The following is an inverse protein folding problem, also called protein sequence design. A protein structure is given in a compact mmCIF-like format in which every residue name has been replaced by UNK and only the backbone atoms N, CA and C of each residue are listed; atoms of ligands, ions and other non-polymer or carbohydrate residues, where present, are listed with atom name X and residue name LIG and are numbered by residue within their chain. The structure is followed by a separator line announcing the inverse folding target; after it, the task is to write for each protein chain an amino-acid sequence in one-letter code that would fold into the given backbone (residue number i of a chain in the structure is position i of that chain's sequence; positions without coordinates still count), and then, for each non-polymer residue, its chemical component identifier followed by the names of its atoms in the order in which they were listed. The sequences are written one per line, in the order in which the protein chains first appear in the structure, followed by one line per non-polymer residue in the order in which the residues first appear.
data_IF_729511372491
#
_entry.id   IF_729511372491
#
_cell.length_a   1.000
_cell.length_b   1.000
_cell.length_c   1.000
_cell.angle_alpha   90.00
_cell.angle_beta   90.00
_cell.angle_gamma   90.00
#
_symmetry.space_group_name_H-M   'P 1'
#
loop_
_entity.id
_entity.type
_entity.pdbx_description
1 polymer ?
#
# COMPACT_ATOMS: atom_id res chain seq x y z
N UNK A 1 -30.36 3.85 1.59
CA UNK A 1 -29.45 3.00 2.05
C UNK A 1 -29.19 2.52 1.14
N UNK A 2 -27.39 2.00 1.31
CA UNK A 2 -27.13 1.17 0.19
C UNK A 2 -26.94 -0.17 0.57
N UNK A 3 -26.62 -0.95 -0.03
CA UNK A 3 -26.62 -2.50 -0.23
C UNK A 3 -25.19 -3.01 -0.98
N UNK A 4 -24.52 -3.68 -0.28
CA UNK A 4 -23.53 -4.73 -0.68
C UNK A 4 -23.75 -5.95 -0.48
N UNK A 5 -24.26 -6.53 -1.63
CA UNK A 5 -24.25 -8.29 -1.63
C UNK A 5 -23.67 -9.08 -2.50
N UNK A 6 -23.25 -10.36 -2.63
CA UNK A 6 -22.56 -11.06 -2.94
C UNK A 6 -23.38 -11.28 -4.50
N UNK A 7 -22.20 -11.14 -5.64
CA UNK A 7 -23.07 -11.72 -7.19
C UNK A 7 -23.76 -12.31 -7.59
N UNK A 8 -23.95 -13.50 -6.50
CA UNK A 8 -24.82 -14.62 -6.86
C UNK A 8 -25.77 -14.35 -6.10
N UNK A 9 -26.60 -13.38 -5.23
CA UNK A 9 -27.79 -12.91 -5.08
C UNK A 9 -27.98 -12.22 -5.91
N UNK A 10 -27.41 -10.99 -6.79
CA UNK A 10 -28.17 -10.31 -7.55
C UNK A 10 -28.34 -11.43 -9.41
N UNK A 11 -27.94 -12.77 -9.15
CA UNK A 11 -27.60 -13.64 -10.69
C UNK A 11 -29.39 -14.26 -10.08
N UNK A 12 -29.44 -14.49 -8.82
CA UNK A 12 -30.94 -15.43 -8.41
C UNK A 12 -31.79 -14.26 -8.46
N UNK A 13 -31.25 -13.28 -8.10
CA UNK A 13 -32.84 -12.47 -7.79
C UNK A 13 -32.55 -10.78 -8.57
N UNK A 14 -32.61 -11.48 -9.99
CA UNK A 14 -31.92 -9.78 -10.77
C UNK A 14 -33.45 -8.81 -10.67
N UNK A 15 -33.20 -7.67 -10.49
CA UNK A 15 -33.86 -6.18 -10.36
C UNK A 15 -34.71 -6.69 -11.54
N UNK A 16 -35.90 -6.26 -11.08
CA UNK A 16 -37.28 -6.48 -11.96
C UNK A 16 -37.37 -5.32 -13.34
N UNK A 17 -37.21 -4.44 -12.42
CA UNK A 17 -37.30 -2.90 -13.13
C UNK A 17 -36.16 -2.06 -12.45
N UNK A 18 -35.29 -0.90 -13.06
CA UNK A 18 -34.31 -0.22 -12.46
C UNK A 18 -35.01 1.03 -12.06
N UNK A 19 -36.21 1.66 -12.38
CA UNK A 19 -36.74 2.62 -12.58
C UNK A 19 -37.48 3.46 -11.02
N UNK A 20 -37.88 2.40 -9.92
CA UNK A 20 -38.16 2.40 -8.23
C UNK A 20 -39.13 1.89 -7.57
N UNK A 21 -37.73 1.23 -6.68
CA UNK A 21 -38.61 0.30 -5.31
C UNK A 21 -38.78 -1.04 -5.66
N UNK A 22 -37.12 -1.07 -6.75
CA UNK A 22 -36.93 -2.32 -7.15
C UNK A 22 -35.86 -3.23 -5.74
N UNK A 23 -35.02 -2.33 -5.29
CA UNK A 23 -34.49 -2.65 -4.05
C UNK A 23 -35.20 -3.38 -3.26
N UNK A 24 -36.91 -3.55 -2.46
CA UNK A 24 -37.18 -3.70 -1.87
C UNK A 24 -37.89 -5.15 -1.87
N UNK A 25 -38.53 -5.15 -4.14
CA UNK A 25 -38.27 -6.52 -3.98
C UNK A 25 -36.99 -7.56 -3.84
N UNK A 26 -36.36 -7.24 -4.05
CA UNK A 26 -35.09 -7.64 -4.08
C UNK A 26 -34.87 -8.42 -2.94
N UNK A 27 -34.60 -7.36 -1.67
CA UNK A 27 -34.34 -7.71 -0.50
C UNK A 27 -35.34 -8.77 0.20
N UNK A 28 -36.60 -8.28 0.07
CA UNK A 28 -37.58 -9.36 0.11
C UNK A 28 -37.38 -10.61 -0.10
N UNK A 29 -36.77 -10.94 -1.67
CA UNK A 29 -36.61 -11.83 -2.17
C UNK A 29 -35.62 -12.86 -1.36
N UNK A 30 -33.95 -11.70 -1.25
CA UNK A 30 -33.55 -12.25 -0.31
C UNK A 30 -33.82 -13.03 1.06
N UNK A 31 -35.01 -12.17 1.85
CA UNK A 31 -35.22 -12.38 3.08
C UNK A 31 -36.53 -14.07 3.08
N UNK A 32 -36.99 -14.17 1.55
CA UNK A 32 -37.71 -15.08 1.19
C UNK A 32 -37.28 -16.65 2.43
N UNK A 33 -37.78 -17.01 3.21
CA UNK A 33 -37.60 -18.33 4.05
C UNK A 33 -37.80 -19.52 3.15
N UNK A 34 -37.19 -19.54 2.17
CA UNK A 34 -37.30 -21.12 1.79
C UNK A 34 -36.17 -21.38 1.61
N UNK A 35 -35.61 -23.08 1.81
CA UNK A 35 -34.28 -23.91 2.03
C UNK A 35 -33.72 -23.54 0.62
N UNK A 36 -34.52 -23.50 -0.86
CA UNK A 36 -34.10 -23.56 -2.06
C UNK A 36 -33.59 -22.00 -2.80
N UNK A 37 -33.55 -21.33 -1.77
CA UNK A 37 -32.42 -20.15 -2.63
C UNK A 37 -30.69 -20.13 -1.70
N UNK A 38 -29.82 -19.74 -2.71
CA UNK A 38 -28.91 -20.16 -2.53
C UNK A 38 -28.21 -19.43 -0.65
N UNK A 39 -28.80 -18.91 -0.26
CA UNK A 39 -28.43 -18.16 0.85
C UNK A 39 -29.00 -18.92 2.32
N UNK A 40 -29.83 -19.95 2.20
CA UNK A 40 -30.93 -20.96 3.22
C UNK A 40 -31.83 -19.68 4.39
N UNK A 41 -32.51 -19.20 3.90
CA UNK A 41 -32.98 -17.96 4.84
C UNK A 41 -32.71 -17.26 5.82
N UNK A 42 -32.54 -16.15 6.33
CA UNK A 42 -32.91 -14.92 7.10
C UNK A 42 -31.36 -15.02 8.13
N UNK A 43 -30.77 -15.96 7.74
CA UNK A 43 -29.80 -15.94 9.16
C UNK A 43 -28.21 -15.15 8.50
N UNK A 44 -28.43 -15.24 7.00
CA UNK A 44 -26.98 -14.36 6.87
C UNK A 44 -27.35 -13.23 6.33
N UNK A 45 -28.41 -11.83 6.42
CA UNK A 45 -28.29 -11.04 6.67
C UNK A 45 -28.25 -10.25 7.63
N UNK A 46 -27.17 -9.57 7.46
CA UNK A 46 -26.91 -8.52 8.93
C UNK A 46 -27.17 -6.79 8.73
N UNK A 47 -27.69 -6.27 9.25
CA UNK A 47 -27.30 -5.22 9.30
C UNK A 47 -25.58 -4.48 10.13
N UNK A 48 -25.32 -3.62 9.29
CA UNK A 48 -23.70 -3.64 9.85
C UNK A 48 -24.29 -1.75 9.49
N UNK A 49 -23.89 -1.06 10.84
CA UNK A 49 -23.47 0.53 10.77
C UNK A 49 -21.96 0.52 9.51
N UNK A 50 -22.36 1.33 8.69
CA UNK A 50 -21.40 1.49 8.00
C UNK A 50 -20.27 3.12 8.54
N UNK A 51 -19.15 2.14 9.62
CA UNK A 51 -18.26 3.09 10.24
C UNK A 51 -17.27 3.07 9.30
N UNK A 52 -16.84 2.51 7.75
CA UNK A 52 -15.98 2.52 7.24
C UNK A 52 -16.52 3.66 6.16
N UNK A 53 -17.36 4.21 6.19
CA UNK A 53 -17.87 5.03 4.95
C UNK A 53 -18.02 4.12 3.62
N UNK A 54 -18.28 3.05 3.57
CA UNK A 54 -18.35 2.32 2.09
C UNK A 54 -19.24 3.04 1.17
N UNK A 55 -19.97 3.34 1.50
CA UNK A 55 -21.06 4.42 1.14
C UNK A 55 -21.39 5.95 1.69
N UNK A 56 -21.33 6.99 0.35
CA UNK A 56 -21.25 8.33 1.00
C UNK A 56 -23.26 8.41 0.30
N UNK A 57 -24.38 9.22 0.69
CA UNK A 57 -25.18 9.56 0.02
C UNK A 57 -25.50 10.32 -0.09
N UNK A 58 -26.00 11.25 -0.98
CA UNK A 58 -26.28 12.47 -1.34
C UNK A 58 -27.71 13.03 -1.37
N UNK A 59 -28.33 13.61 -0.23
CA UNK A 59 -29.73 13.66 0.08
C UNK A 59 -30.28 15.24 -0.33
N UNK A 60 -31.10 15.17 -1.58
CA UNK A 60 -31.71 16.22 -2.01
C UNK A 60 -32.47 17.01 -1.09
N UNK A 61 -32.32 18.20 -1.06
CA UNK A 61 -33.58 18.90 -0.12
C UNK A 61 -34.94 18.20 -0.04
N UNK A 62 -35.47 18.23 -0.89
CA UNK A 62 -37.14 17.55 -1.21
C UNK A 62 -37.00 16.26 -1.47
N UNK A 63 -36.21 15.65 -0.80
CA UNK A 63 -35.73 13.90 -0.31
C UNK A 63 -37.09 13.69 0.08
N UNK A 64 -38.23 12.82 -0.14
CA UNK A 64 -39.13 12.29 0.56
C UNK A 64 -38.96 11.16 1.63
N UNK A 65 -38.12 10.85 1.92
CA UNK A 65 -37.36 9.91 2.69
C UNK A 65 -37.38 10.47 3.61
N UNK A 66 -38.50 10.22 5.15
CA UNK A 66 -38.16 10.66 6.07
C UNK A 66 -36.77 10.31 6.65
N UNK A 67 -35.72 9.47 6.19
CA UNK A 67 -34.27 9.39 6.12
C UNK A 67 -33.72 10.84 6.01
N UNK A 68 -33.87 11.13 7.39
CA UNK A 68 -33.08 12.64 7.24
C UNK A 68 -31.39 12.36 7.46
N UNK A 69 -30.79 12.95 6.77
CA UNK A 69 -29.09 12.82 7.26
C UNK A 69 -29.22 13.09 8.65
N UNK A 70 -28.44 11.89 9.15
CA UNK A 70 -28.96 11.97 11.40
C UNK A 70 -27.18 12.48 11.05
N UNK A 71 -26.40 13.10 10.33
CA UNK A 71 -24.98 13.20 10.33
C UNK A 71 -24.70 14.01 8.74
N UNK A 72 -24.40 15.24 8.98
CA UNK A 72 -23.65 15.34 7.82
C UNK A 72 -21.87 15.49 7.75
N UNK A 73 -21.35 14.49 7.22
CA UNK A 73 -19.73 14.01 7.31
C UNK A 73 -19.10 15.22 6.84
N UNK A 74 -18.08 15.79 7.49
CA UNK A 74 -17.50 17.35 7.25
C UNK A 74 -16.86 16.81 6.26
N UNK A 75 -16.16 17.81 4.91
CA UNK A 75 -15.12 17.07 4.13
C UNK A 75 -13.89 16.40 4.58
N UNK A 76 -13.72 16.87 5.40
CA UNK A 76 -12.09 16.14 6.21
C UNK A 76 -11.85 14.95 6.51
N UNK A 77 -13.24 14.32 7.20
CA UNK A 77 -13.64 13.25 7.87
C UNK A 77 -14.30 11.86 6.67
N UNK A 78 -14.77 12.74 5.52
CA UNK A 78 -14.66 12.19 4.10
C UNK A 78 -13.71 11.88 3.28
N UNK A 79 -12.21 12.52 3.53
CA UNK A 79 -11.39 12.10 3.17
C UNK A 79 -10.61 10.88 3.59
N UNK A 80 -10.75 10.57 5.28
CA UNK A 80 -10.59 9.10 5.83
C UNK A 80 -11.46 8.06 5.74
N UNK A 81 -12.46 8.28 4.97
CA UNK A 81 -13.70 7.23 4.42
C UNK A 81 -13.07 6.00 2.98
N UNK A 82 -13.23 5.14 2.91
CA UNK A 82 -13.24 4.12 1.67
C UNK A 82 -13.74 5.20 0.59
N UNK A 83 -14.71 5.76 0.68
CA UNK A 83 -15.11 6.20 -0.44
C UNK A 83 -14.24 7.39 -1.43
N UNK A 84 -13.26 8.19 -0.13
CA UNK A 84 -12.48 9.38 -0.57
C UNK A 84 -11.41 8.24 -1.77
N UNK A 85 -11.30 6.89 -1.97
CA UNK A 85 -10.18 6.71 -2.65
C UNK A 85 -11.04 6.62 -4.35
N UNK A 86 -11.91 7.17 -4.14
CA UNK A 86 -12.53 7.30 -5.58
C UNK A 86 -12.24 8.70 -6.28
N UNK A 87 -11.43 9.72 -5.22
CA UNK A 87 -10.60 10.50 -5.51
C UNK A 87 -11.53 11.85 -6.51
N UNK A 88 -10.88 11.77 -7.79
CA UNK A 88 -11.44 12.38 -9.37
C UNK A 88 -12.80 12.50 -9.16
N UNK A 89 -13.64 10.84 -8.87
CA UNK A 89 -15.19 10.84 -8.94
C UNK A 89 -16.07 11.46 -8.34
N UNK A 90 -15.58 11.23 -6.63
CA UNK A 90 -15.83 11.83 -5.73
C UNK A 90 -15.69 13.36 -5.68
N UNK A 91 -14.64 14.14 -5.71
CA UNK A 91 -14.30 15.15 -5.50
C UNK A 91 -15.45 16.06 -6.75
N UNK A 92 -15.69 15.57 -8.34
CA UNK A 92 -16.40 15.77 -9.26
C UNK A 92 -17.79 15.78 -9.01
N UNK A 93 -18.54 14.46 -7.85
CA UNK A 93 -19.76 14.84 -7.22
C UNK A 93 -19.63 15.82 -6.07
N UNK A 94 -18.86 15.91 -5.20
CA UNK A 94 -19.19 17.06 -4.34
C UNK A 94 -19.30 18.19 -4.70
N UNK A 95 -18.10 18.83 -5.75
CA UNK A 95 -18.56 19.93 -6.50
C UNK A 95 -19.28 20.00 -7.50
N UNK A 96 -20.30 19.29 -8.00
CA UNK A 96 -22.09 18.92 -8.45
C UNK A 96 -22.83 18.93 -7.94
N UNK A 97 -22.36 18.97 -6.23
CA UNK A 97 -23.59 19.03 -5.50
C UNK A 97 -23.03 19.62 -4.21
N UNK A 98 -23.50 20.76 -4.08
CA UNK A 98 -22.36 21.64 -2.83
C UNK A 98 -23.28 21.69 -1.56
N UNK A 99 -22.88 21.72 -0.66
CA UNK A 99 -23.37 21.51 0.90
C UNK A 99 -24.28 22.72 0.77
N UNK A 100 -25.50 22.65 1.01
CA UNK A 100 -26.46 23.65 0.80
C UNK A 100 -27.26 23.94 1.96
N UNK A 101 -26.61 23.44 3.48
CA UNK A 101 -27.37 23.44 4.47
C UNK A 101 -26.29 23.19 5.82
N UNK A 102 -26.69 24.09 7.27
CA UNK A 102 -25.57 24.06 8.34
C UNK A 102 -25.80 22.34 9.09
N UNK A 103 -24.83 22.45 9.83
CA UNK A 103 -24.39 20.77 10.19
C UNK A 103 -25.47 20.77 11.46
N UNK A 104 -25.65 19.39 10.80
CA UNK A 104 -26.44 18.53 11.98
C UNK A 104 -26.07 18.09 13.19
N UNK A 105 -26.65 18.58 14.26
CA UNK A 105 -26.54 18.53 15.75
C UNK A 105 -25.65 17.40 15.93
N UNK A 106 -25.87 16.08 15.54
CA UNK A 106 -25.23 14.71 15.45
C UNK A 106 -23.88 14.65 15.34
N UNK A 107 -22.83 14.93 15.96
CA UNK A 107 -21.61 14.71 16.45
C UNK A 107 -20.96 13.72 17.25
N UNK A 108 -21.00 12.39 16.43
CA UNK A 108 -20.20 11.24 16.67
C UNK A 108 -18.61 11.54 16.88
N UNK A 109 -18.14 11.35 17.71
CA UNK A 109 -16.54 11.32 17.94
C UNK A 109 -16.18 10.11 16.64
N UNK A 110 -15.91 10.91 15.69
CA UNK A 110 -14.66 9.67 15.13
C UNK A 110 -13.48 9.75 15.32
N UNK A 111 -13.20 9.10 16.60
CA UNK A 111 -11.74 8.71 16.61
C UNK A 111 -11.18 7.94 15.43
N UNK A 112 -9.97 8.83 14.27
CA UNK A 112 -9.65 8.01 13.47
C UNK A 112 -9.21 6.39 13.74
N UNK A 113 -9.46 5.57 13.25
CA UNK A 113 -9.46 4.36 13.39
C UNK A 113 -7.73 3.73 13.06
N UNK A 114 -7.29 3.06 14.00
CA UNK A 114 -5.90 2.91 13.93
C UNK A 114 -6.16 1.61 12.66
N UNK A 115 -4.79 1.69 11.92
CA UNK A 115 -4.74 0.04 10.95
C UNK A 115 -3.03 -0.35 10.86
N UNK A 116 -2.92 -1.66 11.24
CA UNK A 116 -1.61 -2.20 10.87
C UNK A 116 -0.99 -2.06 9.83
N UNK A 117 -0.18 -2.00 9.37
CA UNK A 117 0.30 -1.95 8.42
C UNK A 117 1.47 -2.48 7.85
N UNK A 118 1.84 -3.48 7.47
CA UNK A 118 2.69 -3.82 7.14
C UNK A 118 4.13 -4.15 6.27
N UNK A 119 5.32 -3.50 6.29
CA UNK A 119 6.11 -3.41 5.65
C UNK A 119 7.52 -3.67 5.14
N UNK A 120 7.88 -4.35 4.18
CA UNK A 120 8.77 -4.56 3.59
C UNK A 120 9.87 -4.05 3.32
N UNK A 121 10.89 -4.50 3.84
CA UNK A 121 12.37 -3.87 3.10
C UNK A 121 13.35 -4.94 3.28
N UNK A 122 14.78 -4.71 2.53
CA UNK A 122 15.86 -5.30 2.64
C UNK A 122 16.33 -5.95 3.78
N UNK A 123 16.18 -4.95 5.02
CA UNK A 123 16.40 -5.81 6.54
C UNK A 123 15.44 -6.68 7.00
N UNK A 124 14.26 -6.38 6.55
CA UNK A 124 13.18 -7.41 7.23
C UNK A 124 11.69 -6.72 7.44
N UNK A 125 11.21 -7.08 7.74
CA UNK A 125 9.74 -7.48 7.87
C UNK A 125 9.06 -6.30 9.02
N UNK A 126 8.25 -5.20 8.91
CA UNK A 126 8.09 -4.39 10.39
C UNK A 126 6.58 -3.85 9.98
N UNK A 127 5.62 -3.76 11.30
CA UNK A 127 4.50 -3.60 11.62
C UNK A 127 4.12 -2.47 12.61
N UNK A 128 3.54 -1.66 11.42
CA UNK A 128 3.56 -0.13 12.15
C UNK A 128 1.82 0.07 12.30
N UNK A 129 2.01 0.64 13.10
CA UNK A 129 0.23 1.32 13.40
C UNK A 129 -0.02 2.49 13.18
N UNK A 130 -0.56 2.76 12.74
CA UNK A 130 -1.34 4.26 12.09
C UNK A 130 -2.43 4.66 11.95
N UNK A 131 -2.92 5.93 11.72
CA UNK A 131 -4.41 6.02 11.70
C UNK A 131 -4.84 5.58 10.19
N UNK A 132 -5.93 5.16 9.72
CA UNK A 132 -6.51 5.34 8.24
C UNK A 132 -6.23 6.44 7.40
N UNK A 133 -5.44 6.88 6.94
CA UNK A 133 -5.64 7.68 6.25
C UNK A 133 -4.35 8.51 5.99
N UNK A 134 -3.51 7.95 7.07
CA UNK A 134 -2.37 8.45 7.55
C UNK A 134 -1.47 9.09 6.28
N UNK A 135 -1.40 10.67 5.92
CA UNK A 135 0.22 10.70 5.15
C UNK A 135 1.30 10.23 4.97
N UNK A 136 1.90 9.74 3.88
CA UNK A 136 3.10 8.63 3.74
C UNK A 136 4.39 9.20 4.47
N UNK A 137 4.11 10.72 4.70
CA UNK A 137 5.22 11.24 5.56
C UNK A 137 5.20 10.48 7.11
N UNK A 138 4.00 10.54 7.65
CA UNK A 138 3.28 10.04 9.24
C UNK A 138 3.84 8.44 9.23
N UNK A 139 3.57 7.47 8.26
CA UNK A 139 4.20 6.04 8.23
C UNK A 139 5.50 5.99 8.59
N UNK A 140 6.43 6.76 7.26
CA UNK A 140 7.73 6.87 6.85
C UNK A 140 8.21 7.01 8.46
N UNK A 141 7.97 8.29 9.29
CA UNK A 141 8.57 8.81 10.65
C UNK A 141 7.92 7.58 11.88
N UNK A 142 7.02 7.00 11.75
CA UNK A 142 6.75 5.79 12.62
C UNK A 142 7.65 4.80 12.10
N UNK A 143 7.91 4.86 10.61
CA UNK A 143 9.15 3.38 10.36
C UNK A 143 10.09 3.58 10.74
N UNK A 144 11.13 4.73 10.65
CA UNK A 144 12.47 5.01 10.85
C UNK A 144 12.39 4.87 12.79
N UNK A 145 11.27 5.55 12.87
CA UNK A 145 11.59 5.12 14.77
C UNK A 145 11.49 3.71 15.24
N UNK A 146 10.55 2.90 14.74
CA UNK A 146 10.58 1.41 14.43
C UNK A 146 12.25 0.64 13.90
N UNK A 147 12.56 1.71 13.80
CA UNK A 147 13.72 0.74 12.24
C UNK A 147 14.99 0.86 13.33
N UNK A 148 14.56 2.43 13.87
CA UNK A 148 16.32 2.83 14.48
C UNK A 148 17.04 3.26 13.80
N UNK A 149 16.84 3.29 12.32
CA UNK A 149 18.00 3.80 11.54
C UNK A 149 18.44 4.95 11.50
N UNK A 150 19.62 5.26 11.69
CA UNK A 150 20.17 6.84 11.09
C UNK A 150 19.55 7.43 9.70
N UNK A 151 19.18 8.67 9.79
CA UNK A 151 19.08 9.43 8.76
C UNK A 151 17.84 10.46 9.54
N UNK A 152 17.51 10.80 8.28
CA UNK A 152 16.05 11.76 8.24
C UNK A 152 14.95 10.37 7.57
N UNK A 153 13.85 10.56 8.49
CA UNK A 153 12.79 9.79 7.69
C UNK A 153 12.44 10.08 6.27
N UNK A 154 12.28 11.40 5.99
CA UNK A 154 12.77 11.04 4.31
C UNK A 154 12.78 10.94 3.50
N UNK A 155 13.99 10.28 3.94
CA UNK A 155 15.41 9.50 3.07
C UNK A 155 14.58 8.09 3.04
N UNK A 156 13.32 7.31 3.65
CA UNK A 156 12.86 6.31 3.70
C UNK A 156 11.87 6.13 2.09
N UNK A 157 12.10 5.55 1.61
CA UNK A 157 10.97 5.88 -0.07
C UNK A 157 9.92 4.43 0.46
N UNK A 158 8.73 4.81 0.60
CA UNK A 158 7.41 3.72 0.18
C UNK A 158 6.97 3.68 -0.82
N UNK A 159 6.37 2.42 -1.30
CA UNK A 159 6.12 1.91 -2.67
C UNK A 159 4.89 0.61 -2.85
N UNK A 160 3.89 0.76 -3.27
CA UNK A 160 2.68 -0.02 -3.17
C UNK A 160 3.09 -1.65 -3.55
N UNK A 161 4.10 -1.70 -4.59
CA UNK A 161 4.80 -2.79 -5.12
C UNK A 161 5.93 -3.08 -4.95
N UNK A 162 6.70 -4.44 -4.97
CA UNK A 162 8.10 -4.48 -5.07
C UNK A 162 8.95 -3.57 -5.79
N UNK A 163 10.13 -2.91 -5.06
CA UNK A 163 10.42 -1.97 -6.05
C UNK A 163 11.83 -3.32 -6.34
N UNK A 164 12.43 -2.94 -8.06
CA UNK A 164 13.30 -4.02 -8.36
C UNK A 164 14.48 -3.63 -7.54
N UNK A 165 14.88 -2.84 -7.22
CA UNK A 165 16.18 -3.09 -6.09
C UNK A 165 16.11 -4.30 -5.03
N UNK A 166 14.58 -4.75 -4.88
CA UNK A 166 14.78 -5.48 -3.76
C UNK A 166 14.07 -6.82 -4.04
N UNK A 167 14.37 -7.08 -5.27
CA UNK A 167 14.13 -8.46 -5.84
C UNK A 167 15.06 -9.33 -5.68
N UNK A 168 14.97 -10.62 -5.24
CA UNK A 168 16.10 -11.53 -5.25
C UNK A 168 17.11 -11.58 -6.77
N UNK A 169 18.16 -10.96 -7.22
CA UNK A 169 18.35 -11.49 -8.10
C UNK A 169 18.55 -12.53 -8.57
N UNK A 170 17.40 -13.07 -9.62
CA UNK A 170 17.23 -15.08 -9.70
C UNK A 170 18.38 -15.10 -9.58
N UNK A 171 19.06 -15.76 -9.35
CA UNK A 171 20.80 -16.62 -9.41
C UNK A 171 20.31 -17.45 -10.98
N UNK A 172 21.49 -16.55 -11.67
CA UNK A 172 21.62 -17.12 -13.39
C UNK A 172 21.93 -18.48 -12.39
N UNK A 173 21.32 -19.57 -12.35
CA UNK A 173 21.36 -20.79 -11.48
C UNK A 173 22.87 -20.96 -12.35
N UNK A 174 24.13 -21.67 -11.58
CA UNK A 174 25.74 -21.46 -12.25
C UNK A 174 25.39 -23.11 -13.39
N UNK A 175 25.55 -22.11 -14.61
CA UNK A 175 25.44 -23.24 -15.48
C UNK A 175 26.13 -24.22 -15.15
N UNK A 176 25.70 -25.13 -15.11
CA UNK A 176 26.24 -26.50 -14.55
C UNK A 176 27.57 -26.76 -15.80
N UNK A 177 28.77 -27.11 -15.83
CA UNK A 177 29.75 -26.93 -16.99
C UNK A 177 28.80 -27.88 -17.85
N UNK A 178 28.90 -27.57 -18.85
CA UNK A 178 28.28 -28.14 -19.88
C UNK A 178 29.19 -29.63 -20.18
N UNK A 179 28.19 -30.81 -20.35
CA UNK A 179 29.01 -32.10 -20.99
C UNK A 179 28.66 -31.84 -22.15
N UNK A 180 29.67 -31.93 -23.15
CA UNK A 180 29.31 -31.63 -24.38
C UNK A 180 28.70 -33.05 -25.16
N UNK A 181 27.70 -32.13 -25.27
CA UNK A 181 26.30 -33.02 -26.36
C UNK A 181 26.68 -33.23 -27.49
N UNK A 182 26.58 -34.90 -28.02
CA UNK A 182 26.34 -35.00 -28.59
C UNK A 182 25.65 -34.79 -29.98
N UNK A 183 25.88 -33.81 -31.11
CA UNK A 183 25.07 -33.41 -32.34
C UNK A 183 23.63 -34.50 -32.58
N UNK A 184 22.85 -34.20 -32.94
CA UNK A 184 21.62 -34.59 -33.51
C UNK A 184 20.45 -33.48 -34.28
N UNK A 185 20.44 -33.33 -34.98
CA UNK A 185 19.50 -32.55 -36.10
C UNK A 185 18.39 -32.70 -36.29
N UNK A 186 17.85 -30.94 -35.98
CA UNK A 186 16.30 -31.33 -36.91
C UNK A 186 14.93 -30.94 -36.16
N UNK A 187 14.55 -30.01 -36.11
CA UNK A 187 13.18 -29.22 -36.43
C UNK A 187 12.08 -29.30 -35.75
N UNK A 188 11.87 -28.28 -35.11
CA UNK A 188 10.38 -27.82 -34.86
C UNK A 188 10.16 -26.14 -33.95
N UNK A 189 10.02 -25.12 -35.32
CA UNK A 189 9.56 -23.85 -35.02
C UNK A 189 8.34 -23.67 -34.27
N UNK A 190 8.47 -22.84 -33.00
CA UNK A 190 7.18 -22.69 -32.18
C UNK A 190 7.84 -21.51 -31.74
N UNK A 191 7.42 -20.62 -32.49
CA UNK A 191 7.35 -19.25 -32.22
C UNK A 191 6.09 -18.52 -31.89
N UNK A 192 6.25 -18.06 -30.64
CA UNK A 192 5.45 -16.80 -30.25
C UNK A 192 3.73 -17.27 -29.43
N UNK A 193 3.53 -17.41 -28.38
CA UNK A 193 2.29 -16.26 -27.94
C UNK A 193 2.52 -16.31 -26.27
N UNK A 194 3.09 -15.78 -25.94
CA UNK A 194 3.49 -15.50 -24.07
C UNK A 194 3.76 -14.15 -23.67
N UNK A 195 3.39 -12.94 -24.44
CA UNK A 195 3.55 -11.25 -24.18
C UNK A 195 2.38 -10.60 -23.96
N UNK A 196 1.69 -11.14 -22.62
CA UNK A 196 0.06 -9.98 -22.87
C UNK A 196 0.70 -9.78 -21.21
N UNK A 197 0.84 -10.87 -20.26
CA UNK A 197 1.17 -10.92 -19.17
C UNK A 197 2.01 -10.48 -18.19
N UNK A 198 3.55 -10.92 -18.61
CA UNK A 198 4.60 -10.68 -18.64
C UNK A 198 4.90 -8.34 -18.59
N UNK A 199 4.28 -8.43 -19.67
CA UNK A 199 4.14 -7.10 -19.87
C UNK A 199 3.43 -6.50 -18.88
N UNK A 200 2.42 -6.51 -18.24
CA UNK A 200 1.30 -6.30 -17.40
C UNK A 200 2.22 -6.48 -16.26
N UNK A 201 2.95 -7.37 -15.51
CA UNK A 201 3.74 -7.59 -14.61
C UNK A 201 5.30 -6.27 -14.82
N UNK A 202 5.84 -6.15 -15.68
CA UNK A 202 6.85 -5.43 -15.41
C UNK A 202 5.94 -4.31 -15.56
N UNK A 203 4.83 -3.28 -16.28
CA UNK A 203 4.57 -2.21 -15.90
C UNK A 203 4.08 -2.37 -14.12
N UNK A 204 3.97 -2.92 -13.34
CA UNK A 204 3.78 -2.96 -12.18
C UNK A 204 5.26 -2.85 -11.36
N UNK A 205 6.07 -3.22 -11.88
CA UNK A 205 7.68 -3.30 -11.36
C UNK A 205 8.40 -2.32 -11.30
N UNK A 206 7.88 -0.88 -11.61
CA UNK A 206 8.39 0.26 -11.87
C UNK A 206 7.43 1.60 -10.99
N UNK A 207 6.55 0.90 -9.99
CA UNK A 207 5.72 1.55 -9.46
C UNK A 207 6.77 3.38 -8.89
N UNK A 208 6.55 4.44 -8.87
CA UNK A 208 7.13 5.12 -8.81
C UNK A 208 6.90 5.15 -7.20
N UNK A 209 7.86 5.89 -6.24
CA UNK A 209 7.55 5.86 -4.92
C UNK A 209 6.47 7.05 -4.37
N UNK A 210 5.84 6.59 -3.09
CA UNK A 210 4.81 7.34 -2.71
C UNK A 210 5.25 9.23 -2.23
N UNK A 211 4.52 9.84 -3.24
CA UNK A 211 4.55 11.57 -2.23
C UNK A 211 4.11 11.25 -1.01
N UNK A 212 5.36 12.39 -0.49
CA UNK A 212 4.61 12.28 1.44
C UNK A 212 3.56 13.20 1.53
N UNK A 213 2.58 13.89 0.19
CA UNK A 213 1.36 14.01 0.82
C UNK A 213 0.54 12.40 0.42
N UNK A 214 0.60 11.68 -0.57
CA UNK A 214 -0.06 10.45 -0.39
C UNK A 214 -0.85 9.55 0.67
N UNK A 215 -1.66 9.22 0.56
CA UNK A 215 -3.02 8.61 2.15
C UNK A 215 -2.65 7.47 1.65
N UNK A 216 -2.35 6.57 3.04
CA UNK A 216 -2.13 4.81 3.28
C UNK A 216 -3.68 4.92 3.22
N UNK A 217 -4.07 4.43 2.05
CA UNK A 217 -5.44 4.17 2.28
C UNK A 217 -5.92 3.28 3.39
N UNK A 218 -7.36 3.00 3.61
CA UNK A 218 -7.96 1.60 4.50
C UNK A 218 -7.71 0.52 4.27
N UNK A 219 -7.37 0.00 3.05
CA UNK A 219 -7.36 -1.04 2.27
C UNK A 219 -6.05 -1.86 2.45
N UNK A 220 -4.52 -0.58 2.65
CA UNK A 220 -3.44 -0.78 2.23
C UNK A 220 -2.96 -1.16 3.45
N UNK A 221 -2.94 -2.85 3.57
CA UNK A 221 -2.09 -3.50 4.77
C UNK A 221 -0.99 -3.58 4.55
N UNK A 222 -0.40 -3.13 3.15
CA UNK A 222 1.16 -4.28 3.10
C UNK A 222 1.92 -2.67 2.02
N UNK A 223 2.62 -2.23 2.43
CA UNK A 223 3.76 -1.25 1.28
C UNK A 223 5.40 -2.17 1.40
N UNK A 224 5.76 -1.66 0.79
CA UNK A 224 7.08 -1.83 0.40
C UNK A 224 7.95 -0.12 1.27
N UNK A 225 9.54 -0.69 1.51
CA UNK A 225 10.30 0.24 1.78
C UNK A 225 11.63 0.05 1.12
N UNK A 226 11.78 1.46 0.72
CA UNK A 226 13.32 1.47 0.06
C UNK A 226 14.17 1.82 1.29
N UNK A 227 15.26 1.35 1.51
CA UNK A 227 16.06 2.60 2.60
C UNK A 227 17.50 3.57 1.61
N UNK A 228 17.91 4.28 2.33
CA UNK A 228 18.91 4.84 1.75
C UNK A 228 20.23 4.35 0.70
N UNK A 229 20.60 3.18 1.47
CA UNK A 229 21.73 2.33 0.95
C UNK A 229 21.13 1.33 -0.26
N UNK A 230 20.24 1.46 -0.33
CA UNK A 230 19.50 0.29 -1.65
C UNK A 230 19.41 1.18 -2.73
N UNK A 231 19.23 2.65 -3.07
CA UNK A 231 18.80 3.63 -4.23
C UNK A 231 19.71 3.45 -5.27
N UNK A 232 21.02 2.76 -4.74
CA UNK A 232 22.37 3.12 -5.68
C UNK A 232 22.71 4.45 -6.13
N UNK A 233 22.50 5.26 -5.10
CA UNK A 233 22.44 7.00 -5.34
C UNK A 233 23.76 7.17 -5.01
N UNK A 234 24.59 8.17 -5.96
CA UNK A 234 26.15 8.12 -5.31
C UNK A 234 26.04 8.23 -3.90
N UNK A 235 26.84 7.24 -3.08
CA UNK A 235 26.93 8.21 -1.40
C UNK A 235 27.31 9.12 -1.49
N UNK A 236 26.95 10.00 -0.95
CA UNK A 236 27.35 11.26 -0.25
C UNK A 236 28.82 11.59 0.22
N UNK A 237 29.41 10.28 0.52
CA UNK A 237 30.60 9.78 1.19
C UNK A 237 31.92 9.93 0.34
N UNK A 238 32.45 10.99 0.37
CA UNK A 238 34.25 10.86 -0.73
C UNK A 238 35.20 10.07 0.09
N UNK A 239 35.75 9.15 0.46
CA UNK A 239 36.31 8.57 1.18
C UNK A 239 37.91 8.71 0.66
N UNK A 240 38.85 9.41 1.07
CA UNK A 240 39.95 9.52 0.26
C UNK A 240 40.80 9.14 1.52
N UNK A 241 41.80 8.07 1.21
CA UNK A 241 42.95 7.79 2.14
C UNK A 241 44.27 8.59 1.91
N UNK A 242 44.79 9.46 2.20
CA UNK A 242 45.78 10.16 2.32
C UNK A 242 46.86 9.76 3.78
N UNK A 243 47.71 9.42 3.25
CA UNK A 243 49.18 9.17 3.97
C UNK A 243 49.65 7.59 4.67
N UNK A 244 49.68 6.69 4.23
CA UNK A 244 50.24 5.71 4.60
C UNK A 244 51.30 5.29 5.33
N UNK A 245 51.90 5.88 6.15
CA UNK A 245 53.72 5.34 6.43
C UNK A 245 53.94 4.47 7.12
N UNK A 246 54.78 3.81 6.88
CA UNK A 246 54.42 2.40 7.61
C UNK A 246 54.81 2.24 9.07
N UNK A 247 54.32 2.92 9.92
CA UNK A 247 54.40 2.55 11.04
C UNK A 247 53.20 3.14 12.13
N UNK A 248 52.69 4.59 11.32
CA UNK A 248 51.19 5.00 11.80
C UNK A 248 50.12 5.28 10.57
N UNK A 249 48.96 4.81 10.29
CA UNK A 249 48.35 4.98 9.66
C UNK A 249 46.94 5.74 10.11
N UNK A 250 47.33 7.56 9.63
CA UNK A 250 46.15 8.66 9.80
C UNK A 250 45.03 8.75 8.98
N UNK A 251 43.94 7.98 8.80
CA UNK A 251 42.99 8.08 8.06
C UNK A 251 42.03 9.42 8.42
N UNK A 252 42.06 10.10 7.91
CA UNK A 252 40.94 11.39 7.69
C UNK A 252 39.87 11.28 6.75
N UNK A 253 38.43 11.26 7.49
CA UNK A 253 37.54 10.81 7.04
C UNK A 253 36.32 11.90 7.69
N UNK A 254 36.09 12.21 5.73
CA UNK A 254 35.19 13.77 5.63
C UNK A 254 33.42 12.91 6.16
N UNK A 255 32.99 12.85 7.27
CA UNK A 255 31.80 12.59 7.30
C UNK A 255 30.56 13.61 7.49
N UNK A 256 29.50 13.80 6.87
CA UNK A 256 28.80 14.98 6.68
C UNK A 256 27.29 14.52 7.06
N UNK A 257 27.56 13.38 7.90
CA UNK A 257 26.26 12.63 8.52
C UNK A 257 26.69 11.74 9.67
N UNK A 258 26.85 12.15 10.97
CA UNK A 258 26.71 11.64 11.80
C UNK A 258 26.62 10.03 12.41
N UNK A 259 25.35 9.34 11.85
CA UNK A 259 25.21 8.08 12.36
C UNK A 259 25.82 7.30 11.88
N UNK A 260 26.85 7.08 10.71
CA UNK A 260 27.10 6.04 10.35
C UNK A 260 28.98 5.74 10.62
N UNK A 261 29.10 6.56 11.95
CA UNK A 261 30.39 6.64 12.34
C UNK A 261 30.80 4.86 12.69
N UNK A 262 29.97 4.51 13.52
CA UNK A 262 29.94 3.23 14.04
C UNK A 262 30.38 2.27 13.17
N UNK A 263 29.58 2.31 11.97
CA UNK A 263 29.89 1.49 10.75
C UNK A 263 31.22 1.73 10.07
N UNK A 264 31.25 3.01 9.91
CA UNK A 264 32.70 3.21 9.59
C UNK A 264 33.87 2.39 10.80
N UNK A 265 33.52 2.83 11.66
CA UNK A 265 34.61 2.08 12.58
C UNK A 265 34.66 0.61 12.53
N UNK A 266 33.24 0.00 12.56
CA UNK A 266 33.83 -1.41 12.62
C UNK A 266 34.48 -2.05 11.20
N UNK A 267 34.22 -1.46 9.91
CA UNK A 267 35.30 -1.68 8.88
C UNK A 267 36.29 -1.49 9.06
N UNK A 268 36.96 -0.35 9.49
CA UNK A 268 38.37 -0.16 9.52
C UNK A 268 39.05 -1.04 10.35
N UNK A 269 37.93 -1.56 11.55
CA UNK A 269 38.33 -2.48 12.45
C UNK A 269 38.47 -3.73 12.06
N UNK A 270 37.82 -4.01 10.96
CA UNK A 270 37.79 -5.70 10.64
C UNK A 270 39.20 -5.55 9.35
N UNK A 271 39.27 -4.40 8.38
CA UNK A 271 40.11 -4.38 7.98
C UNK A 271 41.50 -4.28 8.19
N UNK A 272 41.56 -3.34 9.52
CA UNK A 272 43.23 -3.14 9.80
C UNK A 272 43.26 -3.52 11.30
N UNK A 273 42.40 -4.22 12.07
CA UNK A 273 42.72 -4.66 13.65
C UNK A 273 42.66 -6.14 13.81
N UNK A 274 42.92 -7.08 12.84
CA UNK A 274 43.33 -8.53 13.03
C UNK A 274 44.87 -8.81 12.56
N UNK A 275 45.88 -7.70 12.81
CA UNK A 275 46.92 -7.76 12.67
C UNK A 275 47.88 -8.03 14.05
N UNK A 276 46.89 -9.16 15.09
CA UNK A 276 48.15 -9.52 16.26
C UNK A 276 48.40 -11.12 15.27
N UNK A 277 49.96 -10.59 15.36
CA UNK A 277 51.40 -11.78 15.78
C UNK A 277 51.52 -12.46 14.22
N UNK A 278 52.47 -12.28 13.81
CA UNK A 278 53.76 -12.68 12.97
C UNK A 278 55.13 -12.28 13.11
#
# INVERSE_FOLDING_TARGET
FSYVFLRGAALCHPYPNQNMGEDFCFFNALRKRNRSTVFGGCRQVALHMDEMGICCHTLHPKATSNVYAKRQVPVEEVEGLDVAELDDILREYINRFPQTQGMSDYIGRVEKREQKVKIHSSIGEFTITCLVGSPVAEVQQLLHTEMQCGGSSADVRLHHSCPPCLQPKEGRAPTEPNEPAMESPAQGANSAEWSGDEARMQAVWGAPALASTDRVGPRRTELWATLPAERHEEPDVELSVHDMRYHDVSVSVWVHSIERLAAVRRAIVRQHGSCSEA
#
